data_IF_275183292404
#
_entry.id   IF_275183292404
#
_cell.length_a   1.000
_cell.length_b   1.000
_cell.length_c   1.000
_cell.angle_alpha   90.00
_cell.angle_beta   90.00
_cell.angle_gamma   90.00
#
_symmetry.space_group_name_H-M   'P 1'
#
loop_
_entity.id
_entity.type
_entity.pdbx_description
1 polymer ?
#
# COMPACT_ATOMS: atom_id res chain seq x y z
N UNK A 1 39.92 -38.89 -45.83
CA UNK A 1 38.51 -38.31 -45.60
C UNK A 1 38.75 -37.01 -44.04
N UNK A 2 38.02 -36.18 -44.19
CA UNK A 2 37.87 -34.53 -43.75
C UNK A 2 37.44 -35.42 -42.44
N UNK A 3 37.99 -34.80 -41.03
CA UNK A 3 37.67 -33.63 -40.38
C UNK A 3 38.78 -33.06 -39.02
N UNK A 4 38.71 -31.47 -39.20
CA UNK A 4 39.25 -30.82 -38.24
C UNK A 4 38.95 -30.45 -37.48
N UNK A 5 39.42 -30.60 -36.25
CA UNK A 5 39.25 -30.24 -34.85
C UNK A 5 40.69 -29.46 -34.19
N UNK A 6 41.16 -28.25 -34.19
CA UNK A 6 42.40 -27.92 -33.74
C UNK A 6 41.70 -27.35 -32.48
N UNK A 7 42.10 -27.45 -31.32
CA UNK A 7 42.13 -27.52 -30.18
C UNK A 7 43.50 -26.50 -29.45
N UNK A 8 43.67 -25.38 -29.77
CA UNK A 8 44.63 -24.29 -29.12
C UNK A 8 44.37 -23.50 -29.23
N UNK A 9 44.00 -22.30 -27.77
CA UNK A 9 45.00 -22.11 -27.28
C UNK A 9 44.34 -21.37 -25.58
N UNK A 10 45.05 -21.61 -24.05
CA UNK A 10 46.07 -20.86 -24.02
C UNK A 10 46.35 -19.51 -23.57
N UNK A 11 46.82 -19.20 -22.06
CA UNK A 11 47.33 -17.92 -22.31
C UNK A 11 45.96 -17.00 -21.19
N UNK A 12 46.13 -16.10 -19.93
CA UNK A 12 47.53 -15.72 -19.08
C UNK A 12 46.54 -16.14 -17.72
N UNK A 13 47.38 -15.79 -16.73
CA UNK A 13 47.22 -15.81 -15.55
C UNK A 13 48.20 -14.59 -15.12
N UNK A 14 48.07 -13.42 -14.76
CA UNK A 14 49.13 -12.39 -14.82
C UNK A 14 48.10 -11.04 -13.95
N UNK A 15 48.93 -11.11 -12.47
CA UNK A 15 48.48 -10.29 -11.15
C UNK A 15 48.76 -9.24 -11.83
N UNK A 16 47.76 -7.84 -11.65
CA UNK A 16 47.64 -6.84 -11.04
C UNK A 16 47.17 -6.42 -10.14
N UNK A 17 48.33 -6.55 -8.78
CA UNK A 17 47.77 -5.38 -8.05
C UNK A 17 47.52 -4.17 -7.94
N UNK A 18 46.87 -3.37 -8.02
CA UNK A 18 46.79 -2.23 -8.17
C UNK A 18 47.14 -1.56 -6.58
N UNK A 19 47.39 -1.00 -5.67
CA UNK A 19 46.94 -0.08 -4.56
C UNK A 19 46.17 0.63 -4.86
N UNK A 20 44.92 0.00 -4.41
CA UNK A 20 44.17 0.75 -3.79
C UNK A 20 44.35 2.02 -2.54
N UNK A 21 45.31 2.56 -2.74
CA UNK A 21 45.22 4.26 -2.18
C UNK A 21 43.56 4.49 -1.44
N UNK A 22 43.46 5.10 -0.57
CA UNK A 22 42.35 5.36 0.40
C UNK A 22 41.97 7.05 -0.46
N UNK A 23 40.53 6.82 -0.74
CA UNK A 23 39.91 7.86 -1.11
C UNK A 23 38.21 7.38 -0.38
N UNK A 24 38.26 8.16 0.61
CA UNK A 24 37.06 8.18 1.56
C UNK A 24 36.17 9.23 1.00
N UNK A 25 35.16 8.82 0.18
CA UNK A 25 33.63 9.00 0.21
C UNK A 25 32.73 8.28 -0.86
N UNK A 26 33.32 6.95 -1.17
CA UNK A 26 32.00 6.56 -1.82
C UNK A 26 30.78 6.06 -0.82
N UNK A 27 29.38 6.58 -0.28
CA UNK A 27 28.12 5.99 0.73
C UNK A 27 27.94 5.50 -0.77
N UNK A 28 28.40 3.92 -0.77
CA UNK A 28 27.37 3.06 -1.95
C UNK A 28 25.52 3.05 -1.29
N UNK A 29 25.24 4.02 -2.21
CA UNK A 29 23.76 4.14 -1.32
C UNK A 29 22.94 2.78 -1.74
N UNK A 30 23.14 1.94 -1.19
CA UNK A 30 22.32 0.46 -0.73
C UNK A 30 20.61 1.40 -1.16
N UNK A 31 20.06 0.97 -2.47
CA UNK A 31 19.04 1.01 -2.44
C UNK A 31 18.04 0.27 -1.05
N UNK A 32 17.72 1.14 0.06
CA UNK A 32 17.06 0.25 1.05
C UNK A 32 15.84 -0.48 0.95
N UNK A 33 15.52 -1.78 0.41
CA UNK A 33 14.09 -2.35 0.10
C UNK A 33 13.74 -2.12 1.93
N UNK A 34 12.13 -1.74 1.26
CA UNK A 34 11.66 -1.45 2.48
C UNK A 34 11.12 -3.43 3.23
N UNK A 35 11.90 -2.89 4.98
CA UNK A 35 11.53 -4.38 5.49
C UNK A 35 10.15 -4.62 5.94
N UNK A 36 9.87 -5.57 5.44
CA UNK A 36 8.45 -6.60 5.72
C UNK A 36 8.12 -6.24 7.31
N UNK A 37 7.14 -5.61 7.32
CA UNK A 37 6.37 -5.38 8.88
C UNK A 37 6.46 -6.63 9.51
N UNK A 38 6.84 -7.10 10.61
CA UNK A 38 6.82 -7.90 11.63
C UNK A 38 5.58 -8.62 12.08
N UNK A 39 5.07 -9.78 11.82
CA UNK A 39 3.90 -10.25 11.71
C UNK A 39 3.67 -11.47 13.27
N UNK A 40 2.79 -11.25 13.75
CA UNK A 40 2.59 -12.60 14.97
C UNK A 40 1.88 -13.21 14.53
N UNK A 41 1.20 -13.42 13.20
CA UNK A 41 0.05 -15.09 12.99
C UNK A 41 -0.77 -15.16 13.54
N UNK A 42 -1.58 -14.15 13.75
CA UNK A 42 -2.84 -14.11 14.88
C UNK A 42 -3.37 -13.19 14.34
N UNK A 43 -4.93 -13.74 14.74
CA UNK A 43 -5.96 -12.53 14.88
C UNK A 43 -5.93 -11.86 16.54
N UNK A 44 -6.32 -10.91 16.51
CA UNK A 44 -6.14 -10.31 17.87
C UNK A 44 -6.52 -8.95 18.05
N UNK A 45 -7.10 -9.19 19.64
CA UNK A 45 -8.09 -8.07 20.25
C UNK A 45 -8.01 -7.61 21.48
N UNK A 46 -8.41 -6.50 22.10
CA UNK A 46 -7.97 -6.00 23.04
C UNK A 46 -9.22 -6.76 23.64
N UNK A 47 -8.60 -7.67 25.16
CA UNK A 47 -10.09 -8.02 26.10
C UNK A 47 -10.58 -7.13 26.73
N UNK A 48 -12.30 -7.19 26.11
CA UNK A 48 -12.76 -6.18 27.12
C UNK A 48 -14.03 -6.93 28.23
N UNK A 49 -14.35 -5.92 28.61
CA UNK A 49 -15.48 -6.54 30.22
C UNK A 49 -17.00 -7.23 29.55
N UNK A 50 -17.36 -7.27 28.21
CA UNK A 50 -17.98 -8.00 27.31
C UNK A 50 -17.84 -9.35 26.84
N UNK A 51 -16.38 -9.71 26.59
CA UNK A 51 -15.37 -10.59 25.50
C UNK A 51 -15.56 -11.78 26.98
N UNK A 52 -14.51 -10.43 28.48
CA UNK A 52 -14.02 -11.77 29.35
C UNK A 52 -15.57 -12.40 29.88
N UNK A 53 -16.09 -11.69 30.39
CA UNK A 53 -17.89 -12.41 30.72
C UNK A 53 -18.32 -13.52 29.93
N UNK A 54 -18.60 -13.18 28.34
CA UNK A 54 -18.96 -14.36 27.27
C UNK A 54 -17.82 -15.64 27.29
N UNK A 55 -16.78 -15.24 27.47
CA UNK A 55 -15.86 -16.29 27.66
C UNK A 55 -15.23 -16.62 29.40
N UNK A 56 -15.62 -16.26 30.17
CA UNK A 56 -15.51 -16.73 32.06
C UNK A 56 -14.38 -16.71 31.77
N UNK A 57 -13.54 -16.03 31.57
CA UNK A 57 -11.69 -15.01 31.82
C UNK A 57 -11.77 -14.55 32.89
N UNK A 58 -10.80 -15.15 34.16
CA UNK A 58 -10.35 -14.37 35.13
C UNK A 58 -9.31 -13.36 34.65
N UNK A 59 -8.53 -13.30 33.18
CA UNK A 59 -7.64 -12.12 33.40
C UNK A 59 -8.66 -10.77 32.68
N UNK A 60 -8.52 -9.64 33.85
CA UNK A 60 -8.56 -8.41 33.57
C UNK A 60 -8.77 -7.15 31.82
N UNK A 61 -7.42 -7.64 32.00
CA UNK A 61 -6.82 -6.90 30.73
C UNK A 61 -5.60 -7.83 30.10
N UNK A 62 -5.69 -7.60 28.37
CA UNK A 62 -4.64 -7.95 27.60
C UNK A 62 -5.25 -7.95 26.36
N UNK A 63 -4.47 -8.55 25.65
CA UNK A 63 -4.53 -8.99 24.33
C UNK A 63 -5.21 -10.43 24.07
N UNK A 64 -6.60 -10.98 23.41
CA UNK A 64 -7.50 -12.41 23.28
C UNK A 64 -6.90 -12.55 21.76
N UNK A 65 -6.46 -13.87 21.86
CA UNK A 65 -6.14 -14.60 20.78
C UNK A 65 -7.59 -15.06 20.12
N UNK A 66 -8.08 -14.02 19.27
CA UNK A 66 -9.48 -14.77 18.40
C UNK A 66 -9.21 -16.16 17.57
N UNK A 67 -7.59 -15.85 17.34
CA UNK A 67 -7.71 -16.77 15.95
C UNK A 67 -6.29 -17.01 15.56
N UNK A 68 -5.23 -18.14 15.77
CA UNK A 68 -4.34 -18.67 15.27
C UNK A 68 -4.03 -19.21 13.75
N UNK A 69 -3.03 -18.35 12.98
CA UNK A 69 -2.93 -18.95 11.50
C UNK A 69 -1.96 -20.05 11.48
N UNK A 70 -2.31 -20.99 11.30
CA UNK A 70 -1.59 -22.30 10.64
C UNK A 70 -0.24 -21.85 9.86
N UNK A 71 0.69 -22.29 10.85
CA UNK A 71 2.94 -22.31 10.33
C UNK A 71 3.05 -20.91 10.24
N UNK A 72 2.44 -20.30 10.76
CA UNK A 72 2.89 -19.06 11.11
C UNK A 72 3.39 -18.48 12.72
N UNK A 73 3.84 -17.36 13.32
CA UNK A 73 4.37 -17.17 14.22
C UNK A 73 3.84 -17.84 15.56
N UNK A 74 2.53 -17.45 15.85
CA UNK A 74 1.78 -17.85 17.01
C UNK A 74 1.63 -19.28 17.12
N UNK A 75 1.09 -19.78 15.79
CA UNK A 75 1.04 -21.29 15.68
C UNK A 75 2.37 -22.30 16.41
N UNK A 76 3.59 -21.35 15.96
CA UNK A 76 4.56 -22.63 15.84
C UNK A 76 5.58 -22.03 17.65
N UNK A 77 4.82 -20.93 18.13
CA UNK A 77 4.94 -20.76 19.61
C UNK A 77 4.03 -21.53 20.80
N UNK A 78 3.09 -22.24 19.78
CA UNK A 78 1.88 -23.09 20.72
C UNK A 78 1.07 -22.16 21.40
N UNK A 79 0.78 -20.88 20.73
CA UNK A 79 -0.27 -20.21 21.24
C UNK A 79 -1.74 -20.85 20.73
N UNK A 80 -2.73 -20.56 21.07
CA UNK A 80 -4.15 -21.24 20.95
C UNK A 80 -5.63 -20.24 21.13
N UNK A 81 -6.19 -20.29 20.44
CA UNK A 81 -7.38 -19.45 20.12
C UNK A 81 -7.88 -19.29 21.88
N UNK A 82 -8.65 -18.08 22.12
CA UNK A 82 -8.99 -17.79 23.79
C UNK A 82 -7.44 -17.87 24.89
N UNK A 83 -6.01 -17.62 24.09
CA UNK A 83 -4.93 -17.37 25.18
C UNK A 83 -5.28 -15.81 24.98
N UNK A 84 -5.15 -15.17 26.46
CA UNK A 84 -4.79 -13.99 26.78
C UNK A 84 -3.27 -13.34 27.11
N UNK A 85 -2.84 -12.59 26.01
CA UNK A 85 -1.26 -11.85 26.15
C UNK A 85 -1.48 -11.41 26.94
N UNK A 86 -0.79 -11.27 27.90
CA UNK A 86 -0.57 -9.88 29.48
C UNK A 86 0.02 -9.20 29.48
N UNK A 87 1.49 -9.49 28.95
CA UNK A 87 2.89 -8.84 28.89
C UNK A 87 3.76 -9.64 27.55
N UNK A 88 4.72 -8.60 27.18
CA UNK A 88 5.89 -9.08 26.14
C UNK A 88 7.06 -8.53 26.52
N UNK A 89 7.93 -9.78 27.00
CA UNK A 89 9.42 -9.31 27.72
C UNK A 89 9.07 -8.84 28.46
N UNK A 90 9.04 -7.27 29.23
CA UNK A 90 9.09 -6.95 30.62
C UNK A 90 8.14 -5.66 30.40
N UNK A 91 7.16 -5.80 29.33
CA UNK A 91 6.10 -5.27 28.97
C UNK A 91 4.91 -5.47 29.34
N UNK A 92 3.72 -5.19 30.42
CA UNK A 92 2.53 -5.37 30.71
C UNK A 92 1.46 -5.03 29.55
N UNK A 93 0.97 -5.36 29.10
CA UNK A 93 -0.18 -5.22 27.90
C UNK A 93 -1.62 -4.71 28.15
N UNK A 94 -1.92 -3.45 28.21
CA UNK A 94 -3.84 -3.22 28.57
C UNK A 94 -4.37 -3.71 26.81
N UNK A 95 -4.27 -3.42 26.16
CA UNK A 95 -4.70 -3.23 24.99
C UNK A 95 -3.79 -3.65 23.62
N UNK A 96 -4.68 -3.83 22.28
CA UNK A 96 -4.36 -4.07 20.97
C UNK A 96 -3.43 -2.90 20.47
N UNK A 97 -3.64 -1.39 20.61
CA UNK A 97 -2.67 -0.56 20.43
C UNK A 97 -1.34 -0.52 20.87
N UNK A 98 -1.38 -0.64 22.08
CA UNK A 98 0.28 -1.18 22.74
C UNK A 98 0.65 -2.29 22.17
N UNK A 99 0.10 -3.30 21.69
CA UNK A 99 0.84 -4.28 21.44
C UNK A 99 1.70 -4.23 20.11
N UNK A 100 0.26 -3.37 19.04
CA UNK A 100 0.58 -2.96 17.90
C UNK A 100 1.85 -2.10 17.80
N UNK A 101 1.94 -1.06 18.64
CA UNK A 101 2.73 -0.27 18.97
C UNK A 101 4.37 -0.94 18.90
N UNK A 102 4.07 -1.85 19.74
CA UNK A 102 5.10 -2.53 20.93
C UNK A 102 5.96 -3.52 18.59
N UNK A 103 5.26 -4.11 18.66
CA UNK A 103 5.25 -5.04 17.06
C UNK A 103 6.21 -4.13 16.00
N UNK A 104 5.52 -2.92 16.07
CA UNK A 104 5.46 -1.92 15.05
C UNK A 104 7.59 -1.51 15.10
N UNK A 105 7.89 -1.95 16.42
CA UNK A 105 9.07 -1.25 16.53
C UNK A 105 10.10 -2.89 16.12
N UNK A 106 9.49 -4.06 16.16
CA UNK A 106 10.18 -5.08 15.74
C UNK A 106 10.70 -5.22 14.01
N UNK A 107 11.30 -6.27 14.35
CA UNK A 107 11.49 -7.01 12.84
C UNK A 107 10.96 -8.11 12.67
N UNK A 108 11.13 -9.14 11.54
CA UNK A 108 10.90 -10.40 11.23
C UNK A 108 12.25 -10.77 11.63
N UNK A 109 11.83 -11.82 12.31
CA UNK A 109 13.02 -12.94 13.34
C UNK A 109 13.20 -12.44 14.63
N UNK A 110 13.23 -11.47 14.97
CA UNK A 110 12.75 -10.95 16.23
C UNK A 110 12.30 -12.33 17.63
N UNK A 111 13.12 -12.30 18.30
CA UNK A 111 12.26 -13.35 19.29
C UNK A 111 11.95 -12.51 20.51
N UNK A 112 10.44 -12.65 20.89
CA UNK A 112 10.06 -12.25 21.97
C UNK A 112 9.86 -13.33 22.98
N UNK A 113 9.31 -13.09 24.28
CA UNK A 113 9.16 -13.35 25.15
C UNK A 113 7.23 -13.07 25.88
N UNK A 114 6.35 -14.06 25.35
CA UNK A 114 4.92 -13.61 25.62
C UNK A 114 4.54 -14.62 26.91
N UNK A 115 4.26 -13.83 27.93
CA UNK A 115 3.16 -13.91 28.98
C UNK A 115 1.77 -14.25 28.76
N UNK A 116 1.18 -15.44 29.07
CA UNK A 116 -0.23 -15.37 28.38
C UNK A 116 -1.04 -16.27 29.70
N UNK A 117 -2.20 -15.95 29.68
CA UNK A 117 -3.07 -16.86 30.10
C UNK A 117 -3.57 -17.70 29.36
N UNK A 118 -3.81 -19.02 30.08
CA UNK A 118 -4.40 -20.38 29.28
C UNK A 118 -5.00 -20.75 30.55
N UNK A 119 -6.57 -21.29 30.64
CA UNK A 119 -7.38 -21.92 31.63
C UNK A 119 -6.75 -21.52 33.03
N UNK A 120 -6.92 -20.15 33.15
CA UNK A 120 -6.81 -19.65 34.30
C UNK A 120 -4.95 -19.49 34.79
N UNK A 121 -3.93 -20.00 34.27
CA UNK A 121 -2.97 -20.20 34.63
C UNK A 121 -2.18 -19.14 33.59
N UNK A 122 -1.14 -18.97 33.99
CA UNK A 122 -0.05 -17.78 33.21
C UNK A 122 1.09 -18.66 32.88
N UNK A 123 1.60 -18.89 31.45
CA UNK A 123 2.26 -19.61 31.20
C UNK A 123 2.82 -18.68 30.36
N UNK A 124 4.54 -18.86 29.85
CA UNK A 124 5.20 -18.67 28.73
C UNK A 124 5.55 -19.29 27.72
N UNK A 125 5.92 -18.66 26.38
CA UNK A 125 6.23 -19.04 25.33
C UNK A 125 7.13 -18.05 24.74
N UNK A 126 8.45 -18.68 23.78
CA UNK A 126 9.19 -17.60 23.03
C UNK A 126 8.29 -17.45 21.91
N UNK A 127 8.25 -16.65 21.09
CA UNK A 127 7.51 -16.42 19.90
C UNK A 127 8.68 -15.48 19.03
N UNK A 128 9.44 -16.30 17.66
CA UNK A 128 9.88 -15.93 16.52
C UNK A 128 8.95 -14.89 15.93
N UNK A 129 9.02 -13.60 15.39
CA UNK A 129 7.59 -13.20 14.63
C UNK A 129 8.53 -13.61 13.32
N UNK A 130 7.49 -13.76 12.35
CA UNK A 130 7.85 -14.02 10.94
C UNK A 130 7.50 -12.46 9.71
N UNK A 131 8.53 -12.39 9.12
CA UNK A 131 7.78 -11.41 8.31
C UNK A 131 6.03 -11.22 7.79
N UNK A 132 5.53 -10.28 7.68
CA UNK A 132 4.33 -10.05 7.39
C UNK A 132 4.29 -11.05 5.76
N UNK A 133 3.48 -11.92 5.58
CA UNK A 133 3.34 -12.64 4.19
C UNK A 133 2.94 -11.77 3.41
N UNK A 134 3.32 -11.81 1.98
CA UNK A 134 3.13 -10.94 1.05
C UNK A 134 1.40 -11.42 0.33
N UNK A 135 0.77 -10.73 -0.17
CA UNK A 135 -0.48 -11.18 -1.20
C UNK A 135 -0.24 -12.24 -1.94
N UNK A 136 -0.82 -13.26 -1.74
CA UNK A 136 -1.39 -14.40 -2.60
C UNK A 136 -2.90 -14.26 -3.49
N UNK A 137 -3.19 -14.27 -4.72
CA UNK A 137 -4.23 -14.21 -5.49
C UNK A 137 -3.97 -15.50 -6.75
N UNK A 138 -5.46 -16.24 -6.79
CA UNK A 138 -5.42 -17.65 -7.78
C UNK A 138 -5.01 -16.38 -9.13
N UNK A 139 -5.91 -15.67 -9.49
CA UNK A 139 -6.04 -15.29 -10.33
C UNK A 139 -4.80 -14.27 -11.25
N UNK A 140 -4.08 -13.95 -10.24
CA UNK A 140 -3.51 -12.79 -10.82
C UNK A 140 -1.89 -12.68 -9.63
N UNK A 141 -0.70 -12.38 -10.66
CA UNK A 141 0.44 -11.91 -9.34
C UNK A 141 0.34 -10.77 -8.68
N UNK A 142 1.35 -10.71 -7.88
CA UNK A 142 1.29 -9.36 -6.91
C UNK A 142 2.74 -9.26 -6.77
N UNK A 143 3.67 -8.30 -7.39
CA UNK A 143 4.67 -7.33 -7.16
C UNK A 143 4.81 -6.41 -5.81
N UNK A 144 5.98 -6.78 -4.73
CA UNK A 144 5.90 -5.40 -4.45
C UNK A 144 7.08 -4.94 -4.71
N UNK A 145 7.04 -3.11 -4.36
CA UNK A 145 8.25 -2.89 -5.00
C UNK A 145 8.27 -1.39 -3.83
N UNK A 146 9.00 -0.63 -4.13
CA UNK A 146 9.06 1.22 -3.59
C UNK A 146 9.43 2.09 -4.61
N UNK A 147 8.56 3.34 -4.03
CA UNK A 147 9.15 4.51 -4.48
C UNK A 147 9.80 5.24 -3.85
N UNK A 148 10.41 6.64 -4.20
CA UNK A 148 10.55 7.25 -3.53
C UNK A 148 10.15 8.74 -4.09
N UNK A 149 9.99 9.47 -2.71
CA UNK A 149 9.92 11.01 -3.02
C UNK A 149 10.27 12.19 -2.27
N UNK A 150 10.73 13.01 -2.46
CA UNK A 150 11.52 14.11 -2.01
C UNK A 150 10.21 15.32 -0.86
N UNK A 151 10.84 14.49 0.47
CA UNK A 151 10.00 14.87 1.92
C UNK A 151 10.17 16.61 1.97
N UNK A 152 9.22 17.15 1.78
CA UNK A 152 9.12 18.39 1.66
C UNK A 152 9.35 19.03 3.36
N UNK A 153 8.72 17.83 3.93
CA UNK A 153 8.61 18.23 5.77
C UNK A 153 9.81 17.85 6.11
N UNK A 154 11.44 16.81 6.31
CA UNK A 154 12.08 17.07 5.90
C UNK A 154 13.36 17.16 5.67
N UNK A 155 14.23 17.97 6.22
CA UNK A 155 15.29 18.73 5.72
C UNK A 155 16.41 17.46 4.81
N UNK A 156 16.17 17.43 3.32
CA UNK A 156 16.90 16.65 2.85
C UNK A 156 16.99 15.22 2.96
N UNK A 157 15.57 14.33 3.42
CA UNK A 157 15.60 13.11 3.39
C UNK A 157 14.26 12.53 2.35
N UNK A 158 14.86 11.29 1.75
CA UNK A 158 14.17 11.07 0.67
C UNK A 158 13.12 10.04 1.41
N UNK A 159 11.61 9.76 1.14
CA UNK A 159 10.95 9.22 1.83
C UNK A 159 10.35 7.85 1.12
N UNK A 160 10.50 6.22 1.57
CA UNK A 160 10.38 5.71 0.61
C UNK A 160 8.96 4.65 0.71
N UNK A 161 8.36 5.14 -0.58
CA UNK A 161 7.03 4.50 -0.51
C UNK A 161 6.71 3.07 -0.51
N UNK A 162 5.82 2.37 -0.38
CA UNK A 162 5.62 1.02 -0.83
C UNK A 162 5.07 1.19 -2.04
N UNK A 163 5.05 0.09 -2.66
CA UNK A 163 4.02 -0.17 -4.01
C UNK A 163 3.80 -1.58 -4.09
N UNK A 164 2.79 -1.87 -4.61
CA UNK A 164 1.84 -3.20 -4.81
C UNK A 164 1.13 -2.52 -6.47
N UNK A 165 2.25 -3.68 -6.34
CA UNK A 165 1.74 -4.15 -8.32
C UNK A 165 0.81 -5.33 -8.98
N UNK A 166 -0.17 -5.62 -9.14
CA UNK A 166 -1.09 -6.81 -9.37
C UNK A 166 -0.72 -6.84 -11.52
N UNK A 167 -0.81 -8.02 -11.45
CA UNK A 167 -1.05 -8.35 -12.86
C UNK A 167 -1.31 -9.56 -13.20
N UNK A 168 -2.57 -9.53 -14.25
CA UNK A 168 -3.07 -11.16 -15.17
C UNK A 168 -2.21 -11.70 -15.11
N UNK A 169 -2.63 -12.70 -14.46
CA UNK A 169 -1.48 -14.42 -14.95
C UNK A 169 -1.68 -14.51 -16.28
N UNK A 170 -0.60 -14.50 -17.01
CA UNK A 170 -0.35 -14.87 -18.57
C UNK A 170 -0.11 -16.78 -18.16
N UNK A 171 -1.18 -17.14 -18.71
CA UNK A 171 -0.85 -18.19 -18.69
C UNK A 171 -0.30 -19.31 -20.05
N UNK A 172 -0.27 -18.13 -20.90
CA UNK A 172 0.85 -18.01 -22.24
C UNK A 172 2.28 -18.00 -22.02
N UNK A 173 3.06 -19.38 -21.43
CA UNK A 173 4.49 -19.29 -21.23
C UNK A 173 4.83 -19.90 -22.42
N UNK A 174 4.26 -19.81 -23.62
CA UNK A 174 5.00 -20.62 -24.57
C UNK A 174 5.82 -19.25 -25.68
N UNK A 175 5.26 -18.12 -25.47
CA UNK A 175 5.47 -16.78 -26.16
C UNK A 175 6.55 -16.40 -25.60
N UNK A 176 8.04 -16.39 -26.25
CA UNK A 176 8.45 -15.27 -25.70
C UNK A 176 9.04 -13.43 -25.71
N UNK A 177 7.66 -13.37 -26.18
CA UNK A 177 7.30 -11.84 -25.99
C UNK A 177 6.69 -11.19 -25.05
N UNK A 178 7.02 -10.36 -24.46
CA UNK A 178 6.88 -9.20 -23.25
C UNK A 178 5.14 -9.28 -23.52
N UNK A 179 3.92 -9.61 -22.36
CA UNK A 179 2.99 -8.89 -22.28
C UNK A 179 2.49 -7.94 -22.18
N UNK A 180 2.13 -6.84 -22.99
CA UNK A 180 2.01 -5.57 -22.14
C UNK A 180 0.19 -4.93 -21.64
N UNK A 181 0.82 -5.30 -19.85
CA UNK A 181 -0.98 -4.57 -19.67
C UNK A 181 -1.12 -3.10 -19.46
N UNK A 182 -2.45 -3.06 -20.43
CA UNK A 182 -3.02 -1.35 -19.56
C UNK A 182 -2.86 -1.41 -18.27
N UNK A 183 -2.63 -0.60 -17.41
CA UNK A 183 -2.13 0.15 -16.35
C UNK A 183 -3.37 0.80 -15.28
N UNK A 184 -3.84 0.55 -14.68
CA UNK A 184 -4.54 0.93 -13.70
C UNK A 184 -3.69 1.73 -12.37
N UNK A 185 -3.55 2.78 -12.25
CA UNK A 185 -3.37 3.00 -10.91
C UNK A 185 -4.59 3.77 -10.37
N UNK A 186 -4.46 2.98 -8.62
CA UNK A 186 -5.68 3.20 -7.70
C UNK A 186 -5.17 3.71 -6.71
N UNK A 187 -5.58 4.95 -6.00
CA UNK A 187 -5.39 5.84 -5.07
C UNK A 187 -6.81 5.90 -4.29
N UNK A 188 -6.42 5.31 -2.89
CA UNK A 188 -7.46 5.26 -1.80
C UNK A 188 -7.18 6.20 -1.11
N UNK A 189 -7.21 7.25 -0.77
CA UNK A 189 -7.01 8.26 0.61
C UNK A 189 -7.81 7.66 1.88
N UNK A 190 -9.29 7.60 1.60
CA UNK A 190 -9.95 7.37 2.39
C UNK A 190 -9.94 6.43 3.62
N UNK A 191 -8.63 5.81 3.78
CA UNK A 191 -8.39 5.12 4.72
C UNK A 191 -6.53 5.29 5.11
N UNK A 192 -6.52 5.63 6.49
CA UNK A 192 -4.97 5.30 6.92
C UNK A 192 -4.50 4.11 7.52
N UNK A 193 -5.66 3.10 6.71
CA UNK A 193 -4.85 1.98 6.83
C UNK A 193 -3.78 1.33 5.48
N UNK A 194 -3.15 0.27 5.42
CA UNK A 194 -2.68 -0.25 4.72
C UNK A 194 -3.25 -0.12 3.47
N UNK A 195 -3.18 -0.35 2.37
CA UNK A 195 -3.24 -0.63 0.58
C UNK A 195 -2.98 -2.48 0.86
N UNK A 196 -2.46 -2.56 1.65
CA UNK A 196 -2.34 -4.40 1.49
C UNK A 196 -3.74 -5.36 1.82
N UNK A 197 -3.73 -6.15 1.22
CA UNK A 197 -5.27 -6.86 1.96
C UNK A 197 -4.50 -7.52 3.13
N UNK A 198 -5.53 -7.62 4.07
CA UNK A 198 -6.03 -8.03 5.48
C UNK A 198 -5.66 -9.02 4.87
N UNK A 199 -4.45 -10.36 5.49
CA UNK A 199 -4.42 -11.88 5.59
C UNK A 199 -5.85 -11.93 6.65
N UNK A 200 -6.43 -12.90 5.89
CA UNK A 200 -7.56 -13.90 7.00
C UNK A 200 -8.55 -12.81 7.75
N UNK A 201 -8.86 -12.09 7.41
CA UNK A 201 -10.15 -11.29 7.55
C UNK A 201 -11.30 -11.84 6.52
N UNK A 202 -12.27 -13.27 7.26
CA UNK A 202 -13.61 -13.84 6.92
C UNK A 202 -15.09 -12.65 7.49
N UNK A 203 -14.29 -11.91 8.04
CA UNK A 203 -15.34 -10.74 8.61
C UNK A 203 -15.99 -9.47 7.61
N UNK A 204 -17.05 -10.18 6.96
CA UNK A 204 -17.64 -9.31 5.72
C UNK A 204 -18.34 -7.85 6.18
N UNK A 205 -18.08 -7.49 8.00
CA UNK A 205 -18.38 -6.72 8.07
C UNK A 205 -17.30 -4.98 8.32
N UNK A 206 -16.43 -5.36 7.47
CA UNK A 206 -16.08 -3.46 7.53
C UNK A 206 -15.55 -3.58 6.04
N UNK A 207 -17.68 -3.26 5.38
CA UNK A 207 -17.94 -2.80 4.02
C UNK A 207 -17.19 -1.92 2.96
N UNK A 208 -16.23 -1.23 3.72
CA UNK A 208 -15.24 0.08 3.54
C UNK A 208 -13.69 -0.65 2.65
N UNK A 209 -13.05 -1.48 3.30
CA UNK A 209 -12.15 -2.04 3.30
C UNK A 209 -12.14 -3.49 1.93
N UNK A 210 -12.82 -4.11 1.93
CA UNK A 210 -13.15 -4.96 0.79
C UNK A 210 -13.74 -3.97 -0.39
N UNK A 211 -13.96 -2.66 -0.36
CA UNK A 211 -14.55 -1.59 -1.76
C UNK A 211 -13.01 -2.15 -2.43
N UNK A 212 -12.36 -1.38 -1.73
CA UNK A 212 -10.62 -0.97 -2.53
C UNK A 212 -10.06 -2.07 -3.02
N UNK A 213 -9.99 -3.66 -2.48
CA UNK A 213 -9.94 -4.51 -2.97
C UNK A 213 -10.62 -5.06 -4.24
N UNK A 214 -11.87 -4.97 -4.03
CA UNK A 214 -12.57 -5.50 -5.07
C UNK A 214 -12.17 -4.42 -6.43
N UNK A 215 -12.21 -3.25 -6.22
CA UNK A 215 -11.16 -2.41 -7.38
C UNK A 215 -10.34 -3.43 -8.12
N UNK A 216 -8.99 -3.25 -7.29
CA UNK A 216 -8.52 -4.55 -7.95
C UNK A 216 -7.93 -5.95 -8.08
N UNK A 217 -9.19 -6.43 -7.16
CA UNK A 217 -9.17 -7.63 -8.19
C UNK A 217 -10.08 -7.85 -9.50
N UNK A 218 -11.33 -7.01 -9.46
CA UNK A 218 -11.93 -6.89 -10.80
C UNK A 218 -11.08 -6.86 -11.80
N UNK A 219 -10.73 -5.59 -11.54
CA UNK A 219 -9.79 -4.59 -12.84
C UNK A 219 -8.69 -5.76 -13.35
N UNK A 220 -7.82 -6.42 -12.43
CA UNK A 220 -7.21 -7.55 -12.66
C UNK A 220 -7.49 -8.43 -13.07
N UNK A 221 -8.65 -8.99 -12.69
CA UNK A 221 -9.39 -10.40 -13.13
C UNK A 221 -9.96 -9.68 -15.34
N UNK A 222 -10.02 -8.53 -15.17
CA UNK A 222 -10.63 -8.41 -16.52
C UNK A 222 -9.39 -7.39 -17.02
N UNK A 223 -7.83 -7.75 -17.24
CA UNK A 223 -6.97 -7.77 -18.34
C UNK A 223 -5.88 -6.21 -17.47
N UNK A 224 -6.61 -6.19 -16.62
CA UNK A 224 -5.27 -4.58 -16.03
C UNK A 224 -4.52 -4.88 -15.13
N UNK A 225 -3.55 -4.37 -15.40
CA UNK A 225 -2.40 -3.96 -14.53
C UNK A 225 -2.91 -3.17 -13.51
N UNK A 226 -2.30 -3.63 -12.10
CA UNK A 226 -2.97 -2.33 -11.04
C UNK A 226 -2.21 -2.01 -10.25
N UNK A 227 -1.55 -0.53 -9.93
CA UNK A 227 -0.47 0.07 -9.36
C UNK A 227 -0.96 0.84 -7.88
N UNK A 228 -0.67 0.37 -6.90
CA UNK A 228 -1.24 0.94 -5.78
C UNK A 228 0.01 1.42 -4.69
N UNK A 229 -0.02 2.84 -4.35
CA UNK A 229 0.86 3.77 -3.77
C UNK A 229 0.60 3.49 -2.11
N UNK A 230 1.04 3.15 -1.15
CA UNK A 230 1.16 3.39 -0.38
C UNK A 230 1.33 4.43 1.04
N UNK A 231 0.56 5.36 1.88
CA UNK A 231 1.21 6.92 1.85
C UNK A 231 2.40 5.82 2.95
N UNK A 232 3.31 7.72 3.33
CA UNK A 232 4.12 7.47 4.49
C UNK A 232 3.42 6.74 5.89
N UNK A 233 4.60 5.89 6.38
CA UNK A 233 4.16 5.64 7.68
C UNK A 233 3.23 4.37 8.08
N UNK A 234 2.65 4.09 7.16
CA UNK A 234 1.65 3.07 6.74
C UNK A 234 2.26 2.07 5.75
N UNK A 235 1.76 0.80 6.42
CA UNK A 235 2.23 -0.83 5.74
C UNK A 235 3.79 -0.52 6.05
N UNK A 236 4.60 -0.87 5.36
CA UNK A 236 5.70 -0.99 5.15
C UNK A 236 6.29 0.24 4.80
N UNK A 237 5.92 1.23 4.18
CA UNK A 237 6.71 2.57 4.15
C UNK A 237 7.21 3.50 5.34
N UNK A 238 8.08 4.39 4.88
CA UNK A 238 8.91 4.87 5.92
C UNK A 238 8.34 6.43 6.01
N UNK A 239 8.56 6.89 7.12
CA UNK A 239 7.80 8.66 7.55
C UNK A 239 6.58 8.39 8.31
N UNK A 240 6.26 9.45 8.85
CA UNK A 240 5.33 9.67 9.53
C UNK A 240 3.54 10.53 8.54
N UNK A 241 2.87 9.59 8.83
CA UNK A 241 1.39 9.84 8.51
C UNK A 241 0.58 11.21 9.07
N UNK A 242 0.99 11.88 10.00
CA UNK A 242 0.52 13.10 10.08
C UNK A 242 1.31 14.15 9.65
N UNK A 243 2.24 13.44 8.64
CA UNK A 243 2.95 14.68 7.71
C UNK A 243 2.21 14.88 6.69
N UNK A 244 1.44 13.72 5.88
CA UNK A 244 1.38 13.25 4.63
C UNK A 244 0.58 14.21 3.87
N UNK A 245 1.14 15.16 2.88
CA UNK A 245 0.13 15.77 2.37
C UNK A 245 -0.27 15.80 0.89
N UNK A 246 -1.00 16.67 0.41
CA UNK A 246 -1.46 16.65 -1.00
C UNK A 246 -0.31 16.16 -2.06
N UNK A 247 0.58 17.38 -1.82
CA UNK A 247 1.94 17.47 -2.54
C UNK A 247 2.74 16.49 -2.84
N UNK A 248 2.39 15.59 -1.39
CA UNK A 248 3.03 14.09 -1.43
C UNK A 248 2.50 13.15 -2.13
N UNK A 249 1.32 13.17 -1.92
CA UNK A 249 0.52 12.45 -2.92
C UNK A 249 0.89 12.50 -4.68
N UNK A 250 0.73 13.56 -4.74
CA UNK A 250 1.15 14.34 -6.47
C UNK A 250 2.45 13.75 -6.54
N UNK A 251 3.48 14.16 -5.65
CA UNK A 251 4.94 13.78 -6.25
C UNK A 251 4.82 12.10 -6.01
N UNK A 252 4.04 11.20 -5.45
CA UNK A 252 3.95 9.93 -5.49
C UNK A 252 3.44 9.21 -6.63
N UNK A 253 2.54 10.35 -7.58
CA UNK A 253 2.01 9.78 -8.50
C UNK A 253 2.78 9.84 -9.78
N UNK A 254 3.88 11.09 -9.36
CA UNK A 254 4.86 11.37 -10.62
C UNK A 254 5.82 10.71 -10.43
N UNK A 255 6.48 10.61 -9.44
CA UNK A 255 7.30 9.44 -9.10
C UNK A 255 7.58 7.82 -9.51
N UNK A 256 5.59 7.29 -9.34
CA UNK A 256 5.24 5.86 -9.44
C UNK A 256 5.19 5.93 -11.14
N UNK A 257 4.83 7.08 -12.01
CA UNK A 257 4.89 7.17 -13.71
C UNK A 257 6.22 7.27 -14.31
N UNK A 258 7.30 7.67 -13.55
CA UNK A 258 8.62 7.89 -13.76
C UNK A 258 9.40 6.38 -13.48
N UNK A 259 8.75 5.57 -13.07
CA UNK A 259 9.44 4.00 -12.33
C UNK A 259 8.22 3.20 -13.43
N UNK A 260 7.03 3.81 -14.13
CA UNK A 260 6.15 2.66 -14.85
C UNK A 260 6.69 3.15 -15.53
N UNK A 261 7.23 3.87 -16.23
CA UNK A 261 8.04 3.80 -18.25
C UNK A 261 9.30 2.78 -17.94
N UNK A 262 9.83 2.19 -17.55
CA UNK A 262 10.69 1.08 -17.12
C UNK A 262 10.06 0.16 -17.05
N UNK A 263 9.15 -0.31 -16.75
CA UNK A 263 8.57 -1.76 -16.73
C UNK A 263 7.74 -2.08 -18.51
N UNK A 264 9.27 -2.41 -18.65
CA UNK A 264 8.53 -3.36 -20.32
C UNK A 264 7.21 -4.04 -20.60
N UNK A 265 6.18 -4.57 -19.53
CA UNK A 265 5.25 -5.52 -19.16
C UNK A 265 3.81 -4.23 -18.91
N UNK A 266 4.51 -3.20 -18.99
CA UNK A 266 3.10 -2.05 -18.92
C UNK A 266 3.20 -1.31 -20.29
N UNK A 267 1.91 -1.06 -20.40
CA UNK A 267 1.33 -0.73 -21.88
C UNK A 267 1.25 0.76 -21.41
N UNK A 268 2.43 1.79 -22.09
CA UNK A 268 2.79 3.02 -21.99
C UNK A 268 1.59 4.30 -22.58
N UNK A 269 1.24 3.82 -23.70
CA UNK A 269 -0.12 4.00 -23.72
C UNK A 269 -1.54 4.32 -23.40
N UNK A 270 -1.27 3.25 -22.27
CA UNK A 270 -2.80 2.99 -21.81
C UNK A 270 -2.54 2.20 -20.31
N UNK A 271 -2.44 4.02 -19.65
CA UNK A 271 -2.14 4.47 -18.06
C UNK A 271 -3.53 5.05 -18.06
N UNK A 272 -4.23 4.59 -16.97
CA UNK A 272 -5.44 5.26 -16.16
C UNK A 272 -5.38 5.72 -14.95
N UNK A 273 -5.95 6.41 -14.28
CA UNK A 273 -6.09 6.72 -13.20
C UNK A 273 -7.23 6.68 -12.42
N UNK A 274 -7.90 6.11 -11.43
CA UNK A 274 -8.72 5.95 -10.55
C UNK A 274 -8.76 6.14 -9.11
N UNK A 275 -9.67 7.77 -8.79
CA UNK A 275 -9.14 7.93 -7.04
C UNK A 275 -10.32 7.97 -6.50
N UNK A 276 -10.29 7.60 -5.42
CA UNK A 276 -11.38 7.33 -4.60
C UNK A 276 -11.51 8.39 -3.23
N UNK A 277 -12.44 8.97 -2.70
CA UNK A 277 -12.22 9.82 -1.86
C UNK A 277 -12.11 11.08 -2.08
N UNK A 278 -11.16 11.54 -0.83
CA UNK A 278 -10.12 12.74 -1.37
C UNK A 278 -9.05 12.83 -2.13
N UNK A 279 -8.38 11.87 -2.12
CA UNK A 279 -7.64 11.61 -3.89
C UNK A 279 -7.91 12.55 -5.22
N UNK A 280 -9.67 12.08 -5.02
CA UNK A 280 -10.22 13.29 -6.11
C UNK A 280 -9.22 14.01 -6.08
N UNK A 281 -9.67 14.77 -5.45
CA UNK A 281 -8.81 16.04 -5.76
C UNK A 281 -7.17 16.09 -6.18
N UNK A 282 -6.63 15.76 -5.16
CA UNK A 282 -5.38 15.06 -6.06
C UNK A 282 -5.06 14.76 -7.58
N UNK A 283 -5.92 13.72 -7.68
CA UNK A 283 -6.47 13.32 -9.39
C UNK A 283 -6.40 14.57 -10.49
N UNK A 284 -7.01 15.59 -9.56
CA UNK A 284 -7.88 16.64 -10.69
C UNK A 284 -6.93 17.82 -10.82
N UNK A 285 -5.96 17.76 -9.56
CA UNK A 285 -5.08 18.58 -9.49
C UNK A 285 -3.58 18.15 -10.10
N UNK A 286 -3.32 17.06 -10.35
CA UNK A 286 -2.62 16.55 -11.24
C UNK A 286 -3.13 16.46 -12.40
N UNK A 287 -4.37 16.67 -13.41
CA UNK A 287 -5.17 16.67 -14.47
C UNK A 287 -4.32 18.27 -14.89
N UNK A 288 -4.75 18.67 -13.74
CA UNK A 288 -4.35 20.28 -14.38
C UNK A 288 -2.98 20.71 -14.76
N UNK A 289 -2.36 20.39 -13.79
CA UNK A 289 -1.04 20.42 -13.68
C UNK A 289 0.03 19.61 -15.21
N UNK A 290 -0.73 18.10 -14.94
CA UNK A 290 0.02 17.65 -16.44
C UNK A 290 0.16 18.08 -17.73
N UNK A 291 -1.12 19.30 -18.01
CA UNK A 291 -1.06 19.48 -19.04
C UNK A 291 -0.32 20.72 -19.60
N UNK A 292 0.61 21.06 -18.01
CA UNK A 292 2.25 21.67 -18.74
C UNK A 292 3.15 20.74 -18.76
N UNK A 293 3.12 19.75 -18.23
CA UNK A 293 4.48 18.85 -18.62
C UNK A 293 3.81 17.21 -19.69
N UNK A 294 4.50 17.59 -20.64
CA UNK A 294 3.99 16.70 -21.98
C UNK A 294 4.38 15.18 -21.43
N UNK A 295 5.43 14.60 -20.76
CA UNK A 295 5.83 13.81 -20.47
C UNK A 295 5.20 12.44 -19.91
N UNK A 296 4.35 12.76 -19.61
CA UNK A 296 3.55 11.74 -18.53
C UNK A 296 1.76 12.17 -18.84
N UNK A 297 1.37 11.04 -19.92
CA UNK A 297 -0.25 11.60 -19.60
C UNK A 297 -1.01 10.51 -19.59
N UNK A 298 -2.71 10.82 -18.46
CA UNK A 298 -3.23 9.44 -18.15
C UNK A 298 -3.93 9.36 -19.65
N UNK A 299 -4.42 8.33 -20.19
CA UNK A 299 -5.61 8.56 -20.92
C UNK A 299 -7.09 8.87 -20.60
N UNK A 300 -7.24 8.15 -19.38
CA UNK A 300 -8.83 8.28 -18.50
C UNK A 300 -8.03 8.39 -16.99
N UNK A 301 -8.64 9.23 -16.48
CA UNK A 301 -9.18 9.78 -14.80
C UNK A 301 -10.33 9.37 -14.41
N UNK A 302 -10.50 8.65 -13.52
CA UNK A 302 -12.18 8.47 -13.33
C UNK A 302 -11.90 9.06 -11.54
N UNK A 303 -12.52 10.10 -10.63
CA UNK A 303 -12.79 10.52 -9.78
C UNK A 303 -13.91 10.22 -9.30
N UNK A 304 -14.20 10.04 -7.64
CA UNK A 304 -15.50 10.10 -6.94
C UNK A 304 -16.57 11.42 -6.67
N UNK A 305 -16.98 11.02 -7.15
CA UNK A 305 -18.24 12.29 -7.14
C UNK A 305 -18.34 12.98 -5.85
N UNK A 306 -18.23 14.28 -5.54
CA UNK A 306 -18.31 14.79 -4.37
C UNK A 306 -19.95 14.16 -3.91
N UNK A 307 -19.58 13.91 -2.35
CA UNK A 307 -21.46 14.43 -1.60
C UNK A 307 -21.86 15.27 -2.43
N UNK A 308 -23.35 15.13 -2.51
CA UNK A 308 -24.76 16.14 -2.93
C UNK A 308 -24.83 17.59 -1.67
N UNK A 309 -24.47 17.35 -0.48
CA UNK A 309 -24.10 18.72 0.24
C UNK A 309 -23.30 19.41 -0.19
N UNK A 310 -21.96 18.65 -0.79
CA UNK A 310 -20.79 19.61 -0.80
C UNK A 310 -20.88 20.38 -2.06
N UNK A 311 -21.99 19.72 -2.84
CA UNK A 311 -22.43 20.01 -4.34
C UNK A 311 -23.54 21.74 -4.37
N UNK A 312 -23.75 21.77 -3.31
CA UNK A 312 -24.86 22.82 -2.75
C UNK A 312 -24.67 23.54 -2.45
N UNK A 313 -23.39 24.14 -1.77
CA UNK A 313 -22.34 25.05 -1.06
C UNK A 313 -21.31 25.57 -2.07
N UNK A 314 -21.75 24.94 -3.27
CA UNK A 314 -20.12 25.35 -4.16
C UNK A 314 -20.31 26.73 -4.82
N UNK A 315 -21.06 27.28 -4.45
CA UNK A 315 -21.35 29.22 -4.09
C UNK A 315 -21.15 29.77 -2.92
N UNK A 316 -20.97 29.49 -2.02
CA UNK A 316 -20.63 29.80 -0.19
C UNK A 316 -19.40 30.03 -0.14
N UNK A 317 -18.86 30.67 0.84
CA UNK A 317 -17.64 31.07 1.33
C UNK A 317 -16.77 29.98 1.78
N UNK A 318 -15.40 29.96 1.46
CA UNK A 318 -14.28 28.88 2.00
C UNK A 318 -14.17 28.37 3.09
N UNK A 319 -15.07 28.93 4.45
CA UNK A 319 -15.05 28.31 5.35
C UNK A 319 -16.13 26.98 5.30
N UNK A 320 -17.30 26.83 4.30
CA UNK A 320 -18.43 26.05 4.80
C UNK A 320 -17.85 24.37 3.97
N UNK A 321 -16.54 24.82 3.12
CA UNK A 321 -15.73 23.25 2.82
C UNK A 321 -15.44 22.43 4.11
N UNK A 322 -14.84 23.36 5.28
CA UNK A 322 -13.99 22.90 6.45
C UNK A 322 -15.22 22.48 7.13
N UNK A 323 -16.34 22.41 7.25
CA UNK A 323 -17.22 22.15 7.94
C UNK A 323 -17.57 20.18 8.01
N UNK A 324 -18.11 19.92 6.54
CA UNK A 324 -17.94 18.73 6.04
C UNK A 324 -16.90 17.71 5.91
N UNK A 325 -15.57 18.34 6.67
CA UNK A 325 -14.28 17.41 6.97
C UNK A 325 -13.88 17.95 7.73
N UNK A 326 -13.79 17.78 8.96
CA UNK A 326 -13.17 18.39 10.07
C UNK A 326 -12.26 17.45 10.40
N UNK A 327 -11.95 16.22 9.88
CA UNK A 327 -11.40 15.46 9.65
C UNK A 327 -10.30 16.14 8.66
N UNK A 328 -9.80 16.24 7.62
CA UNK A 328 -9.12 16.83 6.68
C UNK A 328 -8.28 17.76 7.05
N UNK A 329 -9.12 18.84 7.99
CA UNK A 329 -8.13 20.35 8.92
C UNK A 329 -7.18 19.23 10.12
N UNK A 330 -7.44 18.04 10.25
CA UNK A 330 -6.46 17.61 10.94
C UNK A 330 -5.36 16.58 10.49
N UNK A 331 -5.51 16.81 9.17
CA UNK A 331 -4.45 16.09 8.28
C UNK A 331 -3.07 17.41 7.89
N UNK A 332 -3.83 18.45 7.29
CA UNK A 332 -2.75 19.47 6.81
C UNK A 332 -4.25 20.67 6.81
N UNK A 333 -3.32 21.64 7.47
CA UNK A 333 -4.18 23.44 7.42
C UNK A 333 -4.17 23.98 6.34
N UNK A 334 -3.53 23.02 4.55
CA UNK A 334 -3.53 23.90 3.55
C UNK A 334 -4.61 23.15 2.79
N UNK A 335 -5.30 21.97 3.66
CA UNK A 335 -6.13 20.99 3.17
C UNK A 335 -7.19 21.60 2.32
N UNK A 336 -7.70 22.52 3.09
CA UNK A 336 -8.90 23.20 2.95
C UNK A 336 -9.15 24.42 2.04
N UNK A 337 -7.71 25.24 1.84
CA UNK A 337 -7.39 25.99 1.13
C UNK A 337 -6.98 25.36 -0.36
N UNK A 338 -6.45 24.23 -0.32
CA UNK A 338 -6.53 23.85 -2.22
C UNK A 338 -7.58 23.01 -2.66
N UNK A 339 -8.59 22.24 -1.58
CA UNK A 339 -9.78 21.81 -1.89
C UNK A 339 -10.68 22.89 -2.60
N UNK A 340 -10.42 24.21 -1.77
CA UNK A 340 -11.55 25.30 -2.30
C UNK A 340 -11.59 25.85 -3.34
N UNK A 341 -9.99 25.74 -4.05
CA UNK A 341 -9.56 26.11 -5.09
C UNK A 341 -9.84 25.24 -6.07
N UNK A 342 -9.60 23.96 -6.10
CA UNK A 342 -10.25 22.84 -7.30
C UNK A 342 -11.75 23.28 -7.46
N UNK A 343 -12.64 23.31 -6.40
CA UNK A 343 -14.23 23.52 -6.36
C UNK A 343 -14.53 24.08 -7.91
N UNK A 344 -13.81 25.69 -7.93
CA UNK A 344 -14.02 26.57 -8.77
C UNK A 344 -13.56 26.34 -10.25
N UNK A 345 -13.25 24.60 -10.56
CA UNK A 345 -12.56 23.91 -11.99
C UNK A 345 -13.60 22.95 -12.01
N UNK A 346 -14.77 22.82 -11.54
CA UNK A 346 -15.61 22.09 -11.67
C UNK A 346 -16.42 21.80 -12.96
N UNK A 347 -16.61 22.84 -13.44
CA UNK A 347 -16.68 22.77 -14.83
C UNK A 347 -15.65 22.84 -15.84
N UNK A 348 -14.84 22.47 -15.52
CA UNK A 348 -13.47 22.18 -16.37
C UNK A 348 -13.26 20.45 -16.32
N UNK A 349 -14.17 20.31 -15.47
CA UNK A 349 -14.12 18.77 -15.10
C UNK A 349 -14.98 17.86 -16.33
N UNK A 350 -16.63 18.80 -16.14
CA UNK A 350 -17.24 18.66 -17.12
C UNK A 350 -17.28 18.63 -18.46
N UNK A 351 -16.55 20.12 -18.89
CA UNK A 351 -15.68 19.70 -20.27
C UNK A 351 -14.76 19.24 -21.05
N UNK A 352 -14.26 17.71 -20.18
CA UNK A 352 -13.10 17.02 -20.39
C UNK A 352 -13.33 15.69 -21.11
N UNK A 353 -12.93 15.70 -21.96
CA UNK A 353 -13.44 14.39 -22.54
C UNK A 353 -12.68 12.87 -21.70
N UNK A 354 -11.49 13.16 -21.02
CA UNK A 354 -10.92 12.54 -20.04
C UNK A 354 -11.18 12.41 -18.77
N UNK A 355 -11.97 12.96 -18.11
CA UNK A 355 -12.47 12.77 -17.19
C UNK A 355 -13.61 11.98 -16.81
N UNK A 356 -14.06 11.25 -15.75
CA UNK A 356 -15.04 10.96 -15.86
C UNK A 356 -15.48 10.95 -14.29
N UNK A 357 -17.24 10.92 -14.04
CA UNK A 357 -17.38 10.55 -12.76
C UNK A 357 -17.85 9.16 -11.70
N UNK A 358 -17.76 8.83 -10.59
CA UNK A 358 -17.66 7.70 -10.34
C UNK A 358 -19.40 8.17 -9.17
N UNK A 359 -20.25 7.78 -9.93
CA UNK A 359 -20.80 8.15 -8.76
C UNK A 359 -21.31 7.20 -7.43
N UNK A 360 -20.78 6.37 -7.20
CA UNK A 360 -20.30 5.39 -6.15
C UNK A 360 -18.84 4.34 -6.28
N UNK A 361 -18.67 4.27 -5.15
CA UNK A 361 -17.42 2.53 -5.38
C UNK A 361 -17.68 1.35 -5.65
N UNK A 362 -18.77 1.71 -6.12
CA UNK A 362 -19.54 -0.23 -6.71
C UNK A 362 -19.63 0.47 -8.13
N UNK A 363 -19.44 1.44 -8.77
CA UNK A 363 -19.14 1.98 -10.24
C UNK A 363 -18.42 0.89 -11.07
N UNK A 364 -17.37 -0.06 -9.85
CA UNK A 364 -16.07 -1.18 -10.77
C UNK A 364 -16.58 -1.60 -12.23
N UNK A 365 -17.95 -1.94 -12.50
CA UNK A 365 -18.06 -2.89 -13.68
C UNK A 365 -18.35 -2.02 -15.15
N UNK A 366 -18.87 -0.51 -14.58
CA UNK A 366 -19.26 0.03 -15.65
C UNK A 366 -17.72 1.21 -15.81
N UNK A 367 -17.30 1.16 -15.03
CA UNK A 367 -15.72 1.92 -15.35
C UNK A 367 -14.78 0.76 -16.08
N UNK A 368 -15.05 -0.86 -15.66
CA UNK A 368 -14.26 -2.04 -16.92
C UNK A 368 -14.77 -1.95 -18.07
N UNK A 369 -15.89 -2.08 -18.03
CA UNK A 369 -16.33 -1.71 -19.35
C UNK A 369 -16.15 -0.69 -20.76
N UNK A 370 -16.17 0.56 -19.61
CA UNK A 370 -15.18 1.98 -20.85
C UNK A 370 -14.09 1.39 -20.87
N UNK A 371 -13.60 0.77 -20.01
CA UNK A 371 -11.72 1.20 -20.14
C UNK A 371 -11.53 -0.02 -21.46
N UNK A 372 -12.61 -1.43 -21.11
CA UNK A 372 -12.18 -2.57 -22.66
C UNK A 372 -12.64 -1.96 -23.64
N UNK A 373 -13.52 -1.11 -24.01
CA UNK A 373 -13.94 -0.37 -25.52
C UNK A 373 -13.12 0.44 -26.14
N UNK A 374 -12.20 0.97 -25.14
CA UNK A 374 -10.68 1.51 -25.51
C UNK A 374 -9.57 0.75 -25.50
N UNK A 375 -9.17 -0.86 -25.55
CA UNK A 375 -8.49 -1.42 -25.57
C UNK A 375 -8.96 -2.66 -26.66
N UNK A 376 -10.12 -2.71 -26.94
CA UNK A 376 -10.64 -3.26 -28.80
C UNK A 376 -10.39 -1.92 -29.65
#
# INVERSE_FOLDING_TARGET
>A
MRFTICFVLFLIVHSFSCLAQSDSSSKTLKNRVLDRSAFVGAELGTLTNPVRVAYKMKAEKGIIIYKVFPNLAADKAGLKEKDVIIAVDSTHLNNLKEFQELIKSKNGNDTLNLFFVRNDTVRNTSLVLHFLPRERNFYFETMYDQLEINDSSQNNNQTSLRTILTFPRNNNVESNEITQFPLVIVLNSASNQSIERKLYTKNKNTKKQYQFYDWIENLTKNGFATLRIEKKGVGDSNGNLNKWTFEDEQKSISSALEKIKKQGSINQQKIYLIALGSSSLVALENFIQIRSDSTINFDRIFIEKLPSGLQKTKNQNSDSLLIYFPKLALFDASYSQNAIFNLKKYDLIMSNEKLFWLESKEDIFRVISRLKKEIE
#
